data_IF_239494351094
#
_entry.id   IF_239494351094
#
_cell.length_a   1.000
_cell.length_b   1.000
_cell.length_c   1.000
_cell.angle_alpha   90.00
_cell.angle_beta   90.00
_cell.angle_gamma   90.00
#
_symmetry.space_group_name_H-M   'P 1'
#
loop_
_entity.id
_entity.type
_entity.pdbx_description
1 polymer ?
#
# COMPACT_ATOMS: atom_id res chain seq x y z
N UNK A 1 17.81 -9.02 -5.52
CA UNK A 1 16.32 -8.84 -5.25
C UNK A 1 16.19 -7.55 -4.19
N UNK A 2 15.33 -7.04 -4.66
CA UNK A 2 15.01 -6.33 -3.29
C UNK A 2 14.07 -6.65 -2.79
N UNK A 3 14.90 -7.73 -1.56
CA UNK A 3 13.29 -7.85 -0.49
C UNK A 3 12.60 -6.57 0.15
N UNK A 4 11.35 -7.33 -0.02
CA UNK A 4 10.31 -6.29 0.52
C UNK A 4 9.72 -7.15 1.86
N UNK A 5 9.59 -5.90 3.14
CA UNK A 5 8.67 -5.58 3.82
C UNK A 5 7.26 -5.58 3.79
N UNK A 6 6.34 -6.34 4.04
CA UNK A 6 5.22 -5.64 3.52
C UNK A 6 4.06 -6.07 4.51
N UNK A 7 3.43 -4.60 4.73
CA UNK A 7 1.98 -4.65 5.39
C UNK A 7 0.79 -4.02 4.79
N UNK A 8 -0.15 -5.22 4.82
CA UNK A 8 -1.72 -5.41 4.32
C UNK A 8 -2.44 -4.18 4.77
N UNK A 9 -2.92 -3.43 4.67
CA UNK A 9 -4.27 -2.72 5.73
C UNK A 9 -5.55 -3.27 4.74
N UNK A 10 -5.98 -3.97 5.59
CA UNK A 10 -7.84 -4.57 4.76
C UNK A 10 -8.64 -3.54 5.53
N UNK A 11 -9.60 -3.00 4.57
CA UNK A 11 -9.92 -1.66 4.98
C UNK A 11 -11.46 -2.68 5.93
N UNK A 12 -12.10 -2.26 6.02
CA UNK A 12 -13.23 -2.40 7.13
C UNK A 12 -14.81 -2.03 6.21
N UNK A 13 -14.75 -1.29 5.07
CA UNK A 13 -15.53 -1.00 4.37
C UNK A 13 -15.25 -0.52 3.43
N UNK A 14 -15.05 -1.17 1.79
CA UNK A 14 -14.80 -0.39 0.36
C UNK A 14 -15.22 0.98 0.48
N UNK A 15 -13.96 1.80 0.02
CA UNK A 15 -14.02 3.24 -0.29
C UNK A 15 -13.83 3.77 -1.33
N UNK A 16 -14.74 4.86 -1.98
CA UNK A 16 -14.51 5.29 -2.88
C UNK A 16 -13.12 5.68 -3.91
N UNK A 17 -12.43 5.58 -4.58
CA UNK A 17 -10.61 5.35 -4.46
C UNK A 17 -10.09 7.11 -4.10
N UNK A 18 -10.42 8.03 -5.25
CA UNK A 18 -10.50 9.12 -5.26
C UNK A 18 -10.66 10.17 -3.74
N UNK A 19 -11.41 10.25 -3.38
CA UNK A 19 -11.89 10.77 -2.20
C UNK A 19 -10.25 10.09 -1.21
N UNK A 20 -10.73 8.82 -0.95
CA UNK A 20 -10.01 8.14 0.32
C UNK A 20 -8.53 8.16 0.09
N UNK A 21 -7.89 7.75 -1.46
CA UNK A 21 -6.48 8.47 -1.40
C UNK A 21 -5.90 9.73 -1.16
N UNK A 22 -6.88 10.42 -1.72
CA UNK A 22 -6.35 12.26 -1.55
C UNK A 22 -6.52 12.41 -0.27
N UNK A 23 -7.48 12.04 0.73
CA UNK A 23 -7.48 12.39 2.11
C UNK A 23 -6.63 11.58 2.67
N UNK A 24 -6.41 10.59 2.95
CA UNK A 24 -4.75 9.38 2.88
C UNK A 24 -3.48 10.17 2.77
N UNK A 25 -3.28 10.87 1.62
CA UNK A 25 -2.47 11.55 1.14
C UNK A 25 -2.03 12.68 2.24
N UNK A 26 -3.09 13.68 2.08
CA UNK A 26 -3.25 14.87 3.65
C UNK A 26 -2.49 14.22 4.82
N UNK A 27 -3.05 12.81 5.37
CA UNK A 27 -2.83 12.56 6.41
C UNK A 27 -1.46 12.00 6.52
N UNK A 28 -0.99 11.30 6.09
CA UNK A 28 0.27 10.61 5.56
C UNK A 28 1.15 12.31 5.49
N UNK A 29 1.23 13.10 4.87
CA UNK A 29 1.84 14.27 4.66
C UNK A 29 1.90 14.94 6.24
N UNK A 30 0.86 14.47 7.02
CA UNK A 30 0.97 14.97 8.64
C UNK A 30 1.68 14.24 9.02
N UNK A 31 2.62 13.57 8.78
CA UNK A 31 3.58 12.58 9.85
C UNK A 31 4.74 12.27 8.44
N UNK A 32 5.39 13.18 7.93
CA UNK A 32 6.50 13.23 7.22
C UNK A 32 6.27 12.05 6.03
N UNK A 33 5.26 11.65 5.80
CA UNK A 33 5.64 10.86 4.74
C UNK A 33 4.78 11.53 3.64
N UNK A 34 5.64 11.60 2.83
CA UNK A 34 5.12 12.56 1.42
C UNK A 34 5.34 12.11 0.17
N UNK A 35 3.99 12.15 -0.41
CA UNK A 35 4.30 11.56 -1.92
C UNK A 35 5.02 11.95 -2.99
N UNK A 36 5.98 10.82 -3.11
CA UNK A 36 7.27 11.43 -3.86
C UNK A 36 7.02 11.55 -5.55
N UNK A 37 7.42 12.73 -5.61
CA UNK A 37 7.78 13.28 -7.45
C UNK A 37 8.82 13.77 -8.06
N UNK A 38 9.38 12.96 -9.09
CA UNK A 38 10.43 13.27 -9.79
C UNK A 38 10.75 12.26 -10.92
N UNK A 39 11.11 12.64 -12.11
CA UNK A 39 11.48 11.73 -13.48
C UNK A 39 11.86 10.57 -13.10
N UNK A 40 11.86 10.03 -12.32
CA UNK A 40 12.24 8.94 -12.08
C UNK A 40 11.16 7.80 -11.24
N UNK A 41 10.53 8.41 -10.78
CA UNK A 41 9.29 7.83 -10.25
C UNK A 41 8.42 7.65 -10.96
N UNK A 42 7.68 6.27 -10.89
CA UNK A 42 6.58 5.40 -11.77
C UNK A 42 5.35 5.34 -10.84
N UNK A 43 4.16 5.20 -11.34
CA UNK A 43 2.54 4.95 -10.92
C UNK A 43 2.79 3.77 -11.82
N UNK A 44 2.80 2.32 -11.21
CA UNK A 44 2.99 0.90 -11.62
C UNK A 44 1.71 0.83 -11.26
N UNK A 45 0.75 0.09 -12.21
CA UNK A 45 -0.92 -0.10 -12.10
C UNK A 45 -0.75 -1.73 -11.90
N UNK A 46 -1.80 -2.23 -11.10
CA UNK A 46 -2.18 -3.46 -10.57
C UNK A 46 -3.15 -3.76 -12.08
N UNK A 47 -2.93 -5.22 -12.69
CA UNK A 47 -4.24 -5.66 -12.98
C UNK A 47 -5.47 -5.75 -12.83
N UNK A 48 -6.63 -5.34 -14.14
CA UNK A 48 -7.84 -5.40 -13.59
C UNK A 48 -8.31 -7.32 -13.48
N UNK A 49 -9.27 -6.94 -12.61
CA UNK A 49 -9.84 -8.67 -12.10
C UNK A 49 -10.06 -9.56 -13.71
N UNK A 50 -10.07 -8.63 -14.98
CA UNK A 50 -10.27 -9.52 -16.27
C UNK A 50 -9.29 -9.77 -16.98
N UNK A 51 -7.69 -9.24 -16.37
CA UNK A 51 -6.45 -9.16 -16.34
C UNK A 51 -5.94 -8.28 -17.73
N UNK A 52 -6.37 -7.43 -17.81
CA UNK A 52 -6.26 -6.36 -18.63
C UNK A 52 -4.93 -5.67 -17.63
N UNK A 53 -3.59 -5.45 -18.44
CA UNK A 53 -2.34 -4.68 -17.86
C UNK A 53 -2.54 -3.27 -18.14
N UNK A 54 -2.17 -2.18 -17.58
CA UNK A 54 -2.12 -1.07 -18.12
C UNK A 54 -0.40 -0.65 -18.17
N UNK A 55 0.06 0.41 -18.73
CA UNK A 55 1.77 0.48 -18.87
C UNK A 55 2.42 1.53 -17.96
N UNK A 56 3.20 1.31 -16.79
CA UNK A 56 3.39 2.28 -16.04
C UNK A 56 3.39 3.71 -16.59
N UNK A 57 3.61 4.90 -15.96
CA UNK A 57 2.78 6.38 -16.15
C UNK A 57 4.45 6.92 -15.46
N UNK A 58 5.64 7.47 -15.50
CA UNK A 58 6.54 8.31 -15.18
C UNK A 58 5.97 9.83 -14.75
N UNK A 59 6.51 10.02 -13.26
CA UNK A 59 5.91 11.35 -12.92
C UNK A 59 6.76 12.11 -13.23
N UNK A 60 6.35 13.10 -13.68
CA UNK A 60 7.33 14.59 -14.14
C UNK A 60 7.15 15.36 -12.16
N UNK A 61 8.77 16.24 -12.61
CA UNK A 61 8.68 17.03 -11.39
C UNK A 61 7.16 18.16 -10.95
N UNK A 62 6.64 18.24 -12.45
CA UNK A 62 5.43 19.31 -12.60
C UNK A 62 3.89 18.88 -11.80
N UNK A 63 3.77 17.45 -11.60
CA UNK A 63 2.33 16.71 -11.79
C UNK A 63 2.56 17.27 -10.37
N UNK A 64 0.93 17.57 -10.55
CA UNK A 64 0.33 17.91 -8.96
C UNK A 64 -0.29 16.44 -8.21
N UNK A 65 -0.48 16.49 -6.77
CA UNK A 65 -0.73 15.82 -6.04
C UNK A 65 -2.16 15.26 -6.70
N UNK A 66 -2.93 16.05 -7.34
CA UNK A 66 -4.23 15.75 -7.45
C UNK A 66 -4.41 15.11 -9.15
N UNK A 67 -3.20 15.52 -9.86
CA UNK A 67 -3.24 14.59 -11.15
C UNK A 67 -2.44 13.35 -10.54
N UNK A 68 -1.94 12.92 -10.07
CA UNK A 68 -1.46 11.81 -9.97
C UNK A 68 -2.34 10.58 -9.11
N UNK A 69 -3.21 11.45 -8.28
CA UNK A 69 -4.00 10.94 -7.24
C UNK A 69 -5.31 10.68 -8.66
N UNK A 70 -5.83 11.16 -10.00
CA UNK A 70 -6.47 11.05 -10.86
C UNK A 70 -6.22 9.82 -11.54
N UNK A 71 -4.17 10.05 -12.40
CA UNK A 71 -4.18 8.78 -12.79
C UNK A 71 -4.01 7.45 -12.10
N UNK A 72 -3.38 7.23 -11.18
CA UNK A 72 -3.81 6.13 -10.38
C UNK A 72 -5.62 5.60 -10.36
N UNK A 73 -6.39 6.83 -10.19
CA UNK A 73 -7.88 6.31 -9.86
C UNK A 73 -8.67 5.98 -11.69
N UNK A 74 -7.72 6.76 -12.86
CA UNK A 74 -8.08 6.31 -13.72
C UNK A 74 -7.96 4.67 -14.74
N UNK A 75 -7.42 4.21 -13.47
CA UNK A 75 -7.20 2.52 -13.92
C UNK A 75 -8.14 1.89 -12.79
N UNK A 76 -9.21 0.86 -12.89
CA UNK A 76 -9.56 -0.18 -12.18
C UNK A 76 -9.03 -1.01 -11.02
N UNK A 77 -8.05 -1.47 -11.60
CA UNK A 77 -6.96 -2.55 -10.83
C UNK A 77 -6.29 -2.10 -9.75
N UNK A 78 -6.14 -0.56 -9.87
CA UNK A 78 -5.31 0.18 -8.49
C UNK A 78 -4.15 0.25 -8.95
N UNK A 79 -3.11 0.51 -8.62
CA UNK A 79 -1.77 0.30 -8.12
C UNK A 79 -0.81 1.13 -7.56
N UNK A 80 0.61 1.23 -7.72
CA UNK A 80 1.16 1.56 -6.52
C UNK A 80 1.72 3.24 -6.68
N UNK A 81 1.90 3.48 -5.61
CA UNK A 81 2.50 4.98 -5.41
C UNK A 81 3.96 4.94 -4.63
N UNK A 82 4.68 5.95 -5.01
CA UNK A 82 6.00 5.87 -4.24
C UNK A 82 6.23 7.24 -3.12
N UNK A 83 6.18 6.81 -1.83
CA UNK A 83 6.05 7.94 -1.05
C UNK A 83 7.98 8.20 -0.46
N UNK A 84 8.36 9.33 -0.25
CA UNK A 84 9.53 9.42 1.29
C UNK A 84 9.16 9.80 2.39
N UNK A 85 10.15 9.09 3.47
CA UNK A 85 9.95 9.63 4.78
C UNK A 85 11.23 9.76 5.35
N UNK A 86 11.70 10.68 5.81
CA UNK A 86 12.98 10.90 6.25
C UNK A 86 13.85 10.26 6.95
N UNK A 87 13.29 9.21 7.80
CA UNK A 87 13.86 7.98 9.08
C UNK A 87 14.06 6.98 7.45
N UNK A 88 13.91 6.88 6.52
CA UNK A 88 14.09 5.96 5.44
C UNK A 88 15.14 6.59 4.27
N UNK A 89 16.19 5.48 3.68
CA UNK A 89 16.94 5.75 2.96
C UNK A 89 16.48 5.63 1.53
N UNK A 90 15.80 4.59 1.54
CA UNK A 90 14.66 4.53 0.30
C UNK A 90 13.40 4.92 0.67
N UNK A 91 12.60 4.91 -0.51
CA UNK A 91 11.29 5.34 -0.73
C UNK A 91 10.41 4.01 -0.10
N UNK A 92 8.98 4.43 0.51
CA UNK A 92 8.11 3.66 1.15
C UNK A 92 6.88 3.57 0.13
N UNK A 93 6.62 2.16 -0.51
CA UNK A 93 5.72 1.92 -1.43
C UNK A 93 4.26 1.90 -0.58
N UNK A 94 3.03 2.26 -1.48
CA UNK A 94 1.69 2.25 -0.93
C UNK A 94 1.30 1.41 -1.98
N UNK A 95 0.67 0.25 -2.36
CA UNK A 95 0.14 -0.26 -3.50
C UNK A 95 -1.12 -0.12 -3.08
N UNK A 96 -2.45 0.28 -3.99
CA UNK A 96 -3.98 0.33 -3.24
C UNK A 96 -4.59 -0.71 -4.04
N UNK A 97 -5.55 -1.36 -3.85
CA UNK A 97 -5.79 -2.38 -3.78
C UNK A 97 -7.25 -2.68 -4.11
N UNK A 98 -8.02 -3.37 -5.20
CA UNK A 98 -9.33 -3.75 -5.18
C UNK A 98 -9.69 -5.07 -6.12
N UNK A 99 -10.33 -5.63 -5.39
CA UNK A 99 -10.59 -7.18 -5.61
C UNK A 99 -12.15 -6.84 -6.44
N UNK A 100 -12.62 -5.97 -7.02
CA UNK A 100 -14.57 -5.76 -7.46
C UNK A 100 -13.93 -4.77 -8.98
N UNK A 101 -13.37 -4.22 -8.56
CA UNK A 101 -12.73 -3.17 -10.15
C UNK A 101 -13.24 -2.06 -9.79
N UNK A 102 -14.16 -1.94 -8.51
CA UNK A 102 -14.55 -1.22 -7.89
C UNK A 102 -14.76 -0.37 -6.74
N UNK A 103 -13.78 -0.61 -5.91
CA UNK A 103 -14.16 -0.13 -4.84
C UNK A 103 -12.90 -0.42 -4.28
N UNK A 104 -12.24 0.70 -4.00
CA UNK A 104 -10.69 0.24 -2.40
C UNK A 104 -10.97 -0.32 -1.49
N UNK A 105 -10.62 -1.50 -1.08
CA UNK A 105 -10.83 -2.55 0.01
C UNK A 105 -9.77 -2.85 0.89
N UNK A 106 -8.29 -2.30 0.43
CA UNK A 106 -7.18 -2.57 1.18
C UNK A 106 -5.50 -1.65 0.75
N UNK A 107 -4.94 -1.20 1.25
CA UNK A 107 -3.34 -1.30 0.56
C UNK A 107 -2.52 -1.67 0.87
N UNK A 108 -1.36 -2.09 0.52
CA UNK A 108 -0.38 -2.94 1.15
C UNK A 108 1.11 -1.60 1.34
N UNK A 109 1.48 -1.83 2.28
CA UNK A 109 2.89 -0.71 2.58
C UNK A 109 4.08 -1.51 2.47
N UNK A 110 4.79 -1.13 1.49
CA UNK A 110 6.28 -1.87 1.28
C UNK A 110 7.61 -0.97 1.63
N UNK A 111 7.96 -1.62 2.49
CA UNK A 111 9.58 -1.44 2.84
C UNK A 111 10.57 -1.79 1.96
N UNK A 112 11.46 -1.41 1.84
CA UNK A 112 12.80 -2.12 1.32
C UNK A 112 13.94 -2.05 2.46
N UNK A 113 13.74 -3.82 2.15
CA UNK A 113 14.28 -4.54 2.90
C UNK A 113 15.93 -4.43 3.57
N UNK A 114 16.75 -3.48 2.65
CA UNK A 114 17.96 -3.04 2.79
C UNK A 114 17.46 -1.96 3.94
N UNK A 115 16.32 -1.20 4.13
CA UNK A 115 16.67 -0.46 5.47
C UNK A 115 15.59 -0.84 6.78
N UNK A 116 15.23 -1.94 6.49
CA UNK A 116 14.51 -2.83 7.48
C UNK A 116 15.71 -3.26 8.28
N UNK A 117 16.75 -3.91 8.20
CA UNK A 117 18.24 -4.31 9.29
C UNK A 117 18.05 -3.92 9.79
N UNK A 118 17.74 -2.92 9.85
CA UNK A 118 18.07 -1.89 11.53
C UNK A 118 16.79 -1.05 11.83
N UNK A 119 15.56 -1.21 10.93
CA UNK A 119 14.84 0.16 11.38
C UNK A 119 13.00 -0.51 11.86
N UNK A 120 13.58 -1.78 12.20
CA UNK A 120 11.97 -2.53 12.52
C UNK A 120 11.21 -1.60 13.33
N UNK A 121 11.61 -1.53 14.45
CA UNK A 121 11.18 -0.25 15.54
C UNK A 121 10.16 0.87 15.12
N UNK A 122 10.86 1.23 13.86
CA UNK A 122 10.87 2.53 13.35
C UNK A 122 9.21 2.57 12.20
N UNK A 123 9.67 1.10 11.11
CA UNK A 123 8.56 0.58 10.75
C UNK A 123 7.36 0.43 11.31
N UNK A 124 7.39 -0.80 12.31
CA UNK A 124 6.44 -0.65 13.31
C UNK A 124 5.48 0.53 13.83
N UNK A 125 6.57 1.98 14.50
CA UNK A 125 5.71 3.23 14.70
C UNK A 125 5.03 3.88 13.60
N UNK A 126 5.35 4.01 12.13
CA UNK A 126 4.90 4.24 10.99
C UNK A 126 3.92 3.57 10.76
N UNK A 127 3.67 2.38 11.06
CA UNK A 127 2.56 1.25 10.69
C UNK A 127 1.36 1.70 11.53
N UNK A 128 2.02 1.99 13.03
CA UNK A 128 0.90 1.97 14.00
C UNK A 128 0.49 3.80 14.09
N UNK A 129 1.08 4.58 13.20
CA UNK A 129 0.56 6.01 13.07
C UNK A 129 -0.70 6.12 11.80
N UNK A 130 0.13 4.99 10.61
CA UNK A 130 -1.01 4.99 9.91
C UNK A 130 -2.53 4.32 9.89
N UNK A 131 -2.51 3.48 11.03
CA UNK A 131 -3.57 2.42 11.41
C UNK A 131 -4.50 3.48 11.79
N UNK A 132 -4.15 4.65 12.45
CA UNK A 132 -4.82 5.70 13.17
C UNK A 132 -5.42 6.69 12.15
N UNK A 133 -5.73 6.49 10.81
CA UNK A 133 -5.63 7.35 9.85
C UNK A 133 -6.89 6.66 8.85
N UNK A 134 -7.16 5.31 9.17
CA UNK A 134 -8.32 4.15 8.24
C UNK A 134 -8.73 3.60 9.09
N UNK A 135 -10.27 3.14 8.82
CA UNK A 135 -10.93 2.30 9.62
C UNK A 135 -10.32 1.18 8.91
N UNK A 136 -10.30 -0.31 9.56
CA UNK A 136 -9.32 -1.46 9.29
C UNK A 136 -10.46 -2.31 9.76
N UNK A 137 -10.21 -3.43 8.93
CA UNK A 137 -10.75 -4.97 9.76
C UNK A 137 -9.86 -5.74 10.00
N UNK A 138 -8.23 -5.60 9.44
CA UNK A 138 -7.23 -6.07 10.14
C UNK A 138 -6.20 -5.59 8.99
N UNK A 139 -4.78 -5.73 10.25
CA UNK A 139 -3.77 -5.09 9.86
C UNK A 139 -2.80 -6.11 10.15
N UNK A 140 -1.93 -6.64 8.85
CA UNK A 140 -1.30 -7.80 9.20
C UNK A 140 0.08 -7.88 7.96
N UNK A 141 1.04 -7.54 8.95
CA UNK A 141 2.88 -7.42 8.23
C UNK A 141 3.72 -8.68 7.90
N UNK A 142 4.44 -8.72 7.55
CA UNK A 142 5.39 -10.18 7.39
C UNK A 142 4.16 -11.06 5.45
N UNK A 143 4.02 -10.06 5.12
CA UNK A 143 3.33 -10.58 3.87
C UNK A 143 3.67 -10.59 2.62
N UNK A 144 5.18 -10.68 2.33
CA UNK A 144 5.78 -10.66 1.27
C UNK A 144 6.26 -11.82 0.48
N UNK A 145 6.34 -11.99 -0.77
CA UNK A 145 6.57 -13.42 -1.44
C UNK A 145 7.28 -14.50 -0.67
N UNK A 146 8.22 -14.04 0.14
CA UNK A 146 9.44 -14.26 0.33
C UNK A 146 9.15 -15.20 1.98
N UNK A 147 8.13 -14.44 2.44
CA UNK A 147 7.45 -14.75 3.67
C UNK A 147 7.36 -16.03 3.90
N UNK A 148 6.96 -17.06 4.68
CA UNK A 148 5.71 -17.97 5.34
C UNK A 148 4.51 -17.67 5.02
N UNK A 149 4.38 -16.29 5.54
CA UNK A 149 2.71 -15.62 5.70
C UNK A 149 2.06 -15.06 4.49
N UNK A 150 3.11 -15.22 2.91
CA UNK A 150 2.66 -14.84 1.66
C UNK A 150 1.15 -14.27 1.97
N UNK A 151 0.96 -13.66 1.45
CA UNK A 151 -0.42 -13.05 0.91
C UNK A 151 -0.77 -12.90 -0.45
N UNK A 152 -1.35 -13.69 -1.30
CA UNK A 152 -1.16 -13.70 -2.62
C UNK A 152 -2.67 -12.58 -3.23
N UNK A 153 -2.34 -11.28 -3.87
CA UNK A 153 -3.43 -10.35 -3.46
C UNK A 153 -4.07 -10.66 -4.59
N UNK A 154 -3.90 -11.72 -5.61
CA UNK A 154 -4.80 -11.91 -6.84
C UNK A 154 -5.58 -13.09 -6.18
N UNK A 155 -5.52 -13.45 -5.48
CA UNK A 155 -6.66 -14.03 -4.39
C UNK A 155 -8.44 -13.48 -4.30
N UNK A 156 -9.12 -13.97 -4.50
CA UNK A 156 -10.31 -13.70 -3.53
C UNK A 156 -10.30 -13.28 -2.32
N UNK A 157 -10.96 -12.04 -2.40
CA UNK A 157 -11.03 -11.13 -0.78
C UNK A 157 -11.53 -12.10 0.51
N UNK A 158 -12.45 -13.02 0.20
CA UNK A 158 -13.03 -13.77 1.07
C UNK A 158 -11.70 -14.75 1.51
N UNK A 159 -10.72 -15.65 0.54
CA UNK A 159 -9.55 -16.24 0.55
C UNK A 159 -8.52 -15.52 1.57
N UNK A 160 -8.24 -14.61 1.01
CA UNK A 160 -7.21 -13.83 2.00
C UNK A 160 -7.82 -13.14 3.24
N UNK A 161 -8.81 -13.43 3.27
CA UNK A 161 -9.76 -13.26 4.92
C UNK A 161 -9.49 -14.90 5.49
N UNK A 162 -9.65 -15.47 4.81
CA UNK A 162 -9.87 -16.97 5.75
C UNK A 162 -7.94 -17.00 6.13
N UNK A 163 -7.77 -16.63 5.14
CA UNK A 163 -5.68 -17.01 5.50
C UNK A 163 -5.49 -15.74 6.80
N UNK A 164 -6.11 -14.92 6.66
CA UNK A 164 -5.50 -14.20 7.82
C UNK A 164 -5.55 -14.89 9.33
N UNK A 165 -7.60 -15.09 9.33
CA UNK A 165 -8.00 -15.31 10.33
C UNK A 165 -7.13 -16.90 11.07
N UNK A 166 -6.83 -17.71 9.36
CA UNK A 166 -6.00 -19.23 10.63
C UNK A 166 -4.56 -18.57 10.63
N UNK A 167 -4.23 -17.79 10.12
CA UNK A 167 -2.51 -17.54 10.27
C UNK A 167 -2.01 -16.27 11.70
N UNK A 168 -0.66 -16.37 12.02
CA UNK A 168 -0.67 -15.35 13.07
C UNK A 168 0.54 -14.30 12.60
N UNK A 169 0.48 -13.27 12.67
CA UNK A 169 1.41 -12.41 11.43
C UNK A 169 2.75 -11.28 12.88
N UNK A 170 3.89 -11.05 12.13
CA UNK A 170 4.64 -10.20 13.33
C UNK A 170 3.66 -8.96 13.57
N UNK A 171 3.23 -8.57 12.79
CA UNK A 171 2.20 -7.52 12.43
C UNK A 171 0.91 -8.13 12.62
N UNK A 172 0.29 -7.89 13.78
CA UNK A 172 -1.01 -8.26 13.81
C UNK A 172 -2.19 -7.77 14.67
N UNK A 173 -2.92 -6.89 14.09
CA UNK A 173 -3.89 -5.87 14.82
C UNK A 173 -4.93 -6.58 15.47
N UNK A 174 -5.03 -8.00 15.27
CA UNK A 174 -5.89 -8.77 16.49
C UNK A 174 -5.00 -8.46 17.48
N UNK A 175 -3.94 -8.29 18.23
CA UNK A 175 -2.82 -8.15 18.78
C UNK A 175 -2.76 -6.56 19.79
N UNK A 176 -3.12 -5.78 19.18
CA UNK A 176 -3.20 -4.48 19.64
C UNK A 176 -3.66 -3.98 20.72
#
# INVERSE_FOLDING_TARGET
MSYFDETLFLLKEGKEPKSFISDLNKKLNSIDLALQRSDYVVVVFNDCRNEEEKEPIWLDNSTTEEEVVDLICSWKGLGLLTYRHPDFRLEVDINYLTWDDKLLRGFVISFAGSDMFYKQDIQKKLISKISKFVDYEHIVGDISNVSKNYIRMEESLDKIKEQILNNTFEIDSKTW
#
